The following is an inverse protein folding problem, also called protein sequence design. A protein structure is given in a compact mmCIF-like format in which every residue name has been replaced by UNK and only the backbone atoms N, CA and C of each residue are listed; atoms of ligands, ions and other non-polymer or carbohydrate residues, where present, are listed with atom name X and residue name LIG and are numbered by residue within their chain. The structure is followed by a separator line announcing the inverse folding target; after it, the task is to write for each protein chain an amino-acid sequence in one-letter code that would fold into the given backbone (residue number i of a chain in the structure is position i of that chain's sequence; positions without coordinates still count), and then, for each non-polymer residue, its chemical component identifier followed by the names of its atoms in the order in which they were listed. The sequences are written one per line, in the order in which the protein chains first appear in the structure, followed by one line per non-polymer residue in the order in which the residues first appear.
data_IF_158974879733
#
_entry.id   IF_158974879733
#
_cell.length_a   1.000
_cell.length_b   1.000
_cell.length_c   1.000
_cell.angle_alpha   90.00
_cell.angle_beta   90.00
_cell.angle_gamma   90.00
#
_symmetry.space_group_name_H-M   'P 1'
#
loop_
_entity.id
_entity.type
_entity.pdbx_description
1 polymer ?
#
# COMPACT_ATOMS: atom_id res chain seq x y z
N UNK A 1 8.03 12.13 3.66
CA UNK A 1 8.28 10.77 3.19
C UNK A 1 7.17 10.83 1.53
N UNK A 2 7.32 9.29 1.02
CA UNK A 2 6.59 9.54 0.06
C UNK A 2 4.85 9.66 0.54
N UNK A 3 4.36 8.91 1.62
CA UNK A 3 3.27 9.92 2.09
C UNK A 3 2.93 11.22 1.88
N UNK A 4 3.83 11.75 3.01
CA UNK A 4 3.59 13.14 2.73
C UNK A 4 3.82 14.23 1.85
N UNK A 5 4.43 13.46 0.53
CA UNK A 5 4.59 14.40 -0.53
C UNK A 5 2.95 13.85 -1.28
N UNK A 6 2.06 13.56 -0.97
CA UNK A 6 0.65 12.62 -1.09
C UNK A 6 0.85 11.23 -2.21
N UNK A 7 1.86 10.77 -2.60
CA UNK A 7 2.08 9.73 -3.00
C UNK A 7 0.94 8.80 -2.27
N UNK A 8 0.03 7.76 -2.91
CA UNK A 8 -0.36 6.28 -2.20
C UNK A 8 0.92 5.41 -1.86
N UNK A 9 0.94 4.84 -0.54
CA UNK A 9 1.18 4.23 0.08
C UNK A 9 0.53 2.99 0.53
N UNK A 10 1.32 1.53 0.46
CA UNK A 10 0.40 0.49 0.84
C UNK A 10 1.43 -0.42 1.39
N UNK A 11 0.96 -0.89 2.68
CA UNK A 11 1.60 -2.22 3.14
C UNK A 11 1.33 -3.42 2.97
N UNK A 12 1.24 -4.84 2.89
CA UNK A 12 0.86 -5.69 2.69
C UNK A 12 0.38 -5.99 3.91
N UNK A 13 -0.54 -6.85 4.17
CA UNK A 13 -0.82 -7.60 5.33
C UNK A 13 0.12 -9.11 5.95
N UNK A 14 -0.20 -8.70 7.41
CA UNK A 14 0.53 -10.26 7.87
C UNK A 14 -0.03 -11.18 7.61
N UNK A 15 -1.11 -11.78 7.29
CA UNK A 15 -2.06 -13.15 7.02
C UNK A 15 -1.34 -13.71 5.27
N UNK A 16 -0.65 -12.81 4.52
CA UNK A 16 -0.67 -13.35 3.62
C UNK A 16 0.61 -12.75 2.93
N UNK A 17 1.67 -12.03 3.79
CA UNK A 17 3.11 -12.24 4.55
C UNK A 17 3.83 -13.48 4.23
N UNK A 18 4.77 -13.91 3.64
CA UNK A 18 5.62 -15.19 3.86
C UNK A 18 6.60 -14.36 4.86
N UNK A 19 7.46 -13.11 5.27
CA UNK A 19 7.85 -12.72 5.98
C UNK A 19 7.29 -11.36 6.19
N UNK A 20 6.90 -11.26 7.94
CA UNK A 20 5.84 -9.59 7.84
C UNK A 20 7.11 -9.40 8.49
N UNK A 21 8.20 -8.51 8.11
CA UNK A 21 9.29 -7.60 8.52
C UNK A 21 8.98 -6.57 7.88
N UNK A 22 9.44 -6.13 6.70
CA UNK A 22 9.34 -4.77 5.68
C UNK A 22 7.80 -3.86 6.08
N UNK A 23 6.54 -5.00 5.62
CA UNK A 23 5.32 -4.09 6.27
C UNK A 23 5.15 -3.94 7.08
N UNK A 24 5.58 -4.81 8.15
CA UNK A 24 5.30 -3.97 9.90
C UNK A 24 6.37 -2.69 10.32
N UNK A 25 7.56 -2.69 9.57
CA UNK A 25 8.07 -1.71 9.88
C UNK A 25 7.62 -0.49 9.30
N UNK A 26 7.09 -0.46 7.78
CA UNK A 26 6.42 0.62 7.64
C UNK A 26 5.11 1.12 8.42
N UNK A 27 4.17 0.37 8.62
CA UNK A 27 3.45 0.72 9.72
C UNK A 27 4.14 1.14 11.06
N UNK A 28 4.78 0.69 11.27
CA UNK A 28 5.14 1.28 12.86
C UNK A 28 5.13 2.34 12.55
N UNK A 29 6.53 3.25 11.41
CA UNK A 29 6.56 4.41 10.93
C UNK A 29 5.52 5.35 10.53
N UNK A 30 4.05 4.97 10.62
CA UNK A 30 3.37 5.66 9.93
C UNK A 30 3.21 5.74 8.83
N UNK A 31 4.19 4.74 7.78
CA UNK A 31 4.60 5.41 6.70
C UNK A 31 3.55 4.51 5.80
N UNK A 32 2.91 3.73 5.85
CA UNK A 32 1.54 2.93 5.18
C UNK A 32 0.18 3.87 5.62
N UNK A 33 -0.30 3.79 4.47
CA UNK A 33 -1.73 5.34 4.59
C UNK A 33 -2.75 3.40 4.30
N UNK A 34 -2.49 2.56 4.11
CA UNK A 34 -3.42 1.33 3.66
C UNK A 34 -2.39 0.16 3.83
N UNK A 35 -3.11 -1.17 4.42
CA UNK A 35 -2.59 -2.11 4.82
C UNK A 35 -3.81 -3.68 4.13
N UNK A 36 -3.00 -4.02 3.14
CA UNK A 36 -4.11 -4.85 2.33
C UNK A 36 -3.23 -6.18 2.36
N UNK A 37 -4.67 -7.37 1.98
CA UNK A 37 -3.57 -8.68 1.62
C UNK A 37 -3.27 -8.31 0.19
N UNK A 38 -1.90 -9.70 -0.20
CA UNK A 38 -1.72 -9.60 -1.66
C UNK A 38 -2.38 -9.54 -2.64
N UNK A 39 -3.60 -10.00 -2.65
CA UNK A 39 -4.56 -10.35 -3.71
C UNK A 39 -5.13 -9.18 -4.08
N UNK A 40 -5.19 -8.35 -3.43
CA UNK A 40 -5.92 -6.64 -3.45
C UNK A 40 -4.94 -6.00 -3.46
N UNK A 41 -3.52 -6.15 -3.26
CA UNK A 41 -2.74 -4.68 -4.01
C UNK A 41 -2.89 -4.23 -5.77
N UNK A 42 -2.93 -5.45 -6.39
CA UNK A 42 -2.89 -4.96 -8.06
C UNK A 42 -4.36 -4.36 -8.40
N UNK A 43 -5.49 -5.15 -7.97
CA UNK A 43 -6.82 -4.24 -8.20
C UNK A 43 -6.92 -2.97 -7.64
N UNK A 44 -6.19 -2.73 -6.47
CA UNK A 44 -6.42 -1.23 -5.57
C UNK A 44 -5.35 -0.63 -6.60
N UNK A 45 -3.98 -0.88 -6.94
CA UNK A 45 -3.21 -0.25 -7.64
C UNK A 45 -4.05 0.20 -8.91
N UNK A 46 -4.66 -0.67 -9.85
CA UNK A 46 -5.36 -0.52 -11.11
C UNK A 46 -6.30 0.59 -10.87
N UNK A 47 -7.09 0.54 -10.11
CA UNK A 47 -8.72 1.31 -9.91
C UNK A 47 -7.75 2.66 -9.43
N UNK A 48 -6.89 2.81 -8.49
CA UNK A 48 -6.14 4.10 -8.50
C UNK A 48 -5.35 4.63 -9.39
N UNK A 49 -4.97 4.16 -10.63
CA UNK A 49 -3.65 4.92 -11.51
C UNK A 49 -5.11 5.01 -12.86
N UNK A 50 -5.96 4.40 -12.77
CA UNK A 50 -7.20 4.39 -14.15
C UNK A 50 -8.24 5.38 -13.97
N UNK A 51 -8.63 5.32 -12.37
CA UNK A 51 -9.25 6.65 -12.41
C UNK A 51 -8.89 7.79 -12.17
N UNK A 52 -8.01 7.72 -12.03
CA UNK A 52 -7.00 9.40 -11.98
C UNK A 52 -6.75 10.37 -13.09
N UNK A 53 -6.74 9.69 -13.89
CA UNK A 53 -6.02 10.36 -15.19
C UNK A 53 -7.43 10.62 -15.87
N UNK A 54 -7.82 11.98 -16.07
CA UNK A 54 -8.92 13.08 -17.37
C UNK A 54 -8.74 12.20 -18.20
N UNK A 55 -9.51 11.40 -18.53
CA UNK A 55 -9.48 11.36 -20.22
C UNK A 55 -9.26 12.33 -21.31
#
# INVERSE_FOLDING_TARGET
TLAQAGALTIAQDEASCVVFGMPKEAIALGAAQQVLPLSAIAPHLLNRVFLTRPR
#
